data_IF_182005381183
#
_entry.id   IF_182005381183
#
_cell.length_a   1.000
_cell.length_b   1.000
_cell.length_c   1.000
_cell.angle_alpha   90.00
_cell.angle_beta   90.00
_cell.angle_gamma   90.00
#
_symmetry.space_group_name_H-M   'P 1'
#
loop_
_entity.id
_entity.type
_entity.pdbx_description
1 polymer ?
#
# COMPACT_ATOMS: atom_id res chain seq x y z
N UNK A 1 -0.98 6.97 8.29
CA UNK A 1 0.34 7.44 8.60
C UNK A 1 1.35 6.20 8.93
N UNK A 2 2.93 5.73 8.35
CA UNK A 2 3.12 5.05 8.42
C UNK A 2 4.22 4.47 9.73
N UNK A 3 3.96 3.68 10.12
CA UNK A 3 4.69 3.26 11.73
C UNK A 3 6.22 3.98 11.57
N UNK A 4 7.11 4.42 12.73
CA UNK A 4 8.64 4.51 12.63
C UNK A 4 8.79 3.25 12.64
N UNK A 5 9.59 2.88 12.15
CA UNK A 5 10.92 1.47 12.41
C UNK A 5 11.56 1.55 13.93
N UNK A 6 10.73 0.68 14.48
CA UNK A 6 12.00 0.55 15.59
C UNK A 6 13.19 0.87 15.63
N UNK A 7 13.70 1.51 16.50
CA UNK A 7 15.49 1.14 16.48
C UNK A 7 16.10 2.75 15.90
N UNK A 8 15.51 3.59 15.54
CA UNK A 8 16.02 4.82 15.45
C UNK A 8 16.16 5.54 16.96
N UNK A 9 15.56 5.24 17.60
CA UNK A 9 16.02 5.89 18.84
C UNK A 9 17.10 5.57 19.67
N UNK A 10 17.65 4.47 19.29
CA UNK A 10 18.74 3.38 19.45
C UNK A 10 20.02 3.99 18.71
N UNK A 11 19.94 4.52 17.28
CA UNK A 11 20.69 4.63 16.55
C UNK A 11 21.01 5.81 16.94
N UNK A 12 19.94 7.02 17.09
CA UNK A 12 20.68 8.47 17.65
C UNK A 12 21.21 8.31 19.08
N UNK A 13 20.66 7.36 19.80
CA UNK A 13 21.81 7.74 21.26
C UNK A 13 23.17 6.98 21.01
N UNK A 14 23.24 6.06 19.88
CA UNK A 14 24.80 5.42 19.45
C UNK A 14 25.35 6.02 18.63
N UNK A 15 24.93 7.07 17.57
CA UNK A 15 25.88 8.15 16.68
C UNK A 15 26.35 9.39 17.74
N UNK A 16 25.44 9.86 18.71
CA UNK A 16 25.90 10.81 19.38
C UNK A 16 25.65 11.85 18.77
N UNK A 17 24.91 12.06 17.22
CA UNK A 17 24.79 13.09 16.14
C UNK A 17 24.23 13.99 16.40
N UNK A 18 24.14 15.46 16.07
CA UNK A 18 22.85 16.69 15.90
C UNK A 18 21.57 15.98 14.99
N UNK A 19 20.57 15.50 15.35
CA UNK A 19 19.44 15.21 15.23
C UNK A 19 19.00 16.44 13.64
N UNK A 20 18.18 16.23 12.44
CA UNK A 20 17.71 17.44 11.97
C UNK A 20 16.52 16.32 11.52
N UNK A 21 15.16 16.91 11.94
CA UNK A 21 13.84 16.92 11.62
C UNK A 21 13.79 17.12 9.81
N UNK A 22 13.31 16.62 9.57
CA UNK A 22 12.97 17.01 8.04
C UNK A 22 11.07 16.75 7.49
N UNK A 23 10.40 17.66 6.92
CA UNK A 23 8.96 17.53 6.54
C UNK A 23 8.82 18.35 5.39
N UNK A 24 7.93 17.07 4.45
CA UNK A 24 7.66 17.06 3.42
C UNK A 24 6.41 17.50 3.04
N UNK A 25 5.73 18.40 2.37
CA UNK A 25 4.59 18.95 2.39
C UNK A 25 4.24 18.94 1.09
N UNK A 26 2.95 18.66 0.68
CA UNK A 26 2.11 18.60 -0.92
C UNK A 26 2.78 17.72 -1.84
N UNK A 27 3.66 17.06 -1.36
CA UNK A 27 4.56 16.16 -1.88
C UNK A 27 2.98 14.74 -2.97
N UNK A 28 2.61 14.33 -1.60
CA UNK A 28 1.41 13.72 -1.65
C UNK A 28 0.18 14.42 -2.45
N UNK A 29 0.05 15.56 -3.01
CA UNK A 29 -0.72 16.25 -4.06
C UNK A 29 -0.10 16.06 -5.36
N UNK A 30 1.25 16.50 -5.47
CA UNK A 30 2.48 16.34 -6.77
C UNK A 30 2.46 15.65 -7.32
N UNK A 31 2.46 14.18 -6.19
CA UNK A 31 3.08 12.87 -7.30
C UNK A 31 2.17 12.75 -5.96
N UNK A 32 1.15 11.46 -5.98
CA UNK A 32 0.39 10.29 -5.22
C UNK A 32 1.15 9.16 -5.33
N UNK A 33 1.57 8.03 -4.63
CA UNK A 33 1.97 6.97 -4.78
C UNK A 33 0.95 6.15 -6.00
N UNK A 34 -0.09 6.35 -6.14
CA UNK A 34 -1.08 5.87 -6.92
C UNK A 34 -0.67 6.78 -8.53
N UNK A 35 -0.35 8.06 -8.83
CA UNK A 35 -0.52 8.23 -10.17
C UNK A 35 0.79 7.71 -10.77
N UNK A 36 0.21 7.90 -12.52
CA UNK A 36 1.16 7.32 -13.29
C UNK A 36 2.09 8.60 -13.27
N UNK A 37 1.90 9.98 -13.61
CA UNK A 37 2.24 10.96 -14.02
C UNK A 37 2.34 12.21 -12.87
N UNK A 38 3.51 12.70 -12.86
CA UNK A 38 3.87 13.84 -11.44
C UNK A 38 2.81 15.00 -12.51
N UNK A 39 2.30 15.63 -11.47
CA UNK A 39 1.11 16.99 -11.49
C UNK A 39 2.25 17.95 -11.04
N UNK A 40 1.96 19.08 -11.77
CA UNK A 40 2.57 20.30 -12.05
C UNK A 40 1.81 20.96 -10.37
N UNK A 41 3.13 21.60 -9.62
CA UNK A 41 2.93 21.91 -8.20
C UNK A 41 4.25 22.56 -7.25
N UNK A 42 4.21 22.75 -6.09
CA UNK A 42 5.21 23.25 -5.54
C UNK A 42 5.04 21.95 -4.05
N UNK A 43 6.00 21.19 -4.47
CA UNK A 43 6.65 20.42 -2.76
C UNK A 43 7.40 21.28 -2.18
N UNK A 44 7.27 21.74 -1.06
CA UNK A 44 8.25 22.36 0.43
C UNK A 44 8.80 21.23 1.24
N UNK A 45 10.21 21.77 1.44
CA UNK A 45 11.11 21.49 2.14
C UNK A 45 11.01 22.09 3.68
N UNK A 46 10.67 21.19 4.79
CA UNK A 46 11.20 22.47 5.99
C UNK A 46 11.91 21.38 7.16
N UNK A 47 12.61 22.12 7.52
CA UNK A 47 14.34 21.38 7.81
C UNK A 47 13.88 22.37 9.61
N UNK A 48 14.00 21.68 10.27
CA UNK A 48 13.98 21.85 12.15
C UNK A 48 15.59 22.17 12.80
N UNK A 49 15.71 22.57 13.44
CA UNK A 49 17.03 23.30 13.82
C UNK A 49 17.63 21.97 14.01
N UNK A 50 18.90 21.90 14.09
CA UNK A 50 20.06 20.62 14.42
C UNK A 50 19.50 20.38 16.14
N UNK A 51 19.25 19.02 17.09
CA UNK A 51 18.86 18.97 18.24
C UNK A 51 19.64 18.05 18.98
N UNK A 52 20.36 18.01 19.97
CA UNK A 52 21.61 17.42 20.35
C UNK A 52 20.72 16.47 21.44
N UNK A 53 20.81 15.04 21.34
CA UNK A 53 20.45 14.42 22.59
C UNK A 53 21.36 13.54 23.37
N UNK A 54 21.08 14.20 24.58
CA UNK A 54 22.36 13.32 25.54
C UNK A 54 22.23 12.03 25.33
N UNK A 55 23.42 11.10 26.14
CA UNK A 55 23.39 9.69 25.90
C UNK A 55 22.21 8.76 26.88
N UNK A 56 21.74 9.60 27.36
CA UNK A 56 20.92 9.46 29.15
C UNK A 56 19.49 9.97 28.29
N UNK A 57 18.62 10.20 27.32
CA UNK A 57 17.86 10.88 27.35
C UNK A 57 17.44 9.53 27.10
N UNK A 58 15.79 9.33 27.04
CA UNK A 58 15.09 7.96 27.23
C UNK A 58 15.02 7.71 25.63
N UNK A 59 14.79 6.54 25.13
CA UNK A 59 14.26 6.36 24.09
C UNK A 59 13.21 6.24 23.32
N UNK A 60 12.21 6.87 24.59
CA UNK A 60 10.74 6.92 24.36
C UNK A 60 11.17 8.52 23.81
N UNK A 61 11.49 9.42 24.34
CA UNK A 61 11.55 10.85 24.46
C UNK A 61 12.12 10.72 23.07
N UNK A 62 13.13 10.73 22.25
CA UNK A 62 13.66 10.73 21.45
C UNK A 62 12.30 10.60 20.12
N UNK A 63 11.94 9.09 19.95
CA UNK A 63 11.02 8.83 19.31
C UNK A 63 9.99 10.08 19.29
N UNK A 64 9.14 10.60 20.36
CA UNK A 64 8.57 11.01 20.75
C UNK A 64 8.82 12.64 19.79
N UNK A 65 9.60 13.19 20.22
CA UNK A 65 9.88 14.37 19.79
C UNK A 65 10.15 14.02 17.70
N UNK A 66 10.91 13.05 17.63
CA UNK A 66 10.98 12.86 16.21
C UNK A 66 9.37 12.36 15.34
N UNK A 67 8.82 11.89 15.72
CA UNK A 67 7.31 12.02 15.74
C UNK A 67 6.41 12.89 15.82
N UNK A 68 6.47 13.91 16.99
CA UNK A 68 6.25 15.82 16.44
C UNK A 68 7.02 16.17 15.76
N UNK A 69 7.75 16.30 15.15
CA UNK A 69 8.53 16.96 14.50
C UNK A 69 8.58 16.56 12.93
N UNK A 70 8.07 15.40 12.73
CA UNK A 70 7.68 14.60 11.43
C UNK A 70 6.58 14.40 10.60
N UNK A 71 5.35 14.74 12.00
CA UNK A 71 4.40 14.04 11.38
C UNK A 71 3.75 15.00 10.49
N UNK A 72 2.70 15.56 9.67
CA UNK A 72 2.02 16.15 9.30
C UNK A 72 0.56 16.12 9.82
N UNK A 73 -0.05 17.72 10.10
CA UNK A 73 -1.33 17.65 11.02
C UNK A 73 -1.93 18.73 10.11
N UNK A 74 -3.38 19.15 10.31
CA UNK A 74 -4.13 19.73 9.63
C UNK A 74 -3.37 21.13 9.88
N UNK A 75 -3.24 21.59 11.41
CA UNK A 75 -2.35 22.60 11.96
C UNK A 75 -1.01 22.89 10.91
N UNK A 76 -0.26 21.97 10.69
CA UNK A 76 0.81 22.55 10.11
C UNK A 76 1.45 22.11 8.89
N UNK A 77 -0.02 21.07 7.79
CA UNK A 77 0.05 20.99 7.02
C UNK A 77 -0.07 22.46 6.11
N UNK A 78 0.73 23.00 4.57
CA UNK A 78 0.38 23.20 3.20
C UNK A 78 0.01 23.54 2.33
N UNK A 79 -1.34 23.21 1.89
CA UNK A 79 -1.50 22.62 0.36
C UNK A 79 -1.06 24.00 -0.54
N UNK A 80 -0.75 23.84 -1.36
CA UNK A 80 -0.59 24.37 -2.60
C UNK A 80 -0.93 24.08 -3.77
N UNK A 81 -1.68 24.93 -4.57
CA UNK A 81 -2.11 24.52 -5.71
C UNK A 81 -1.53 23.77 -6.79
N UNK A 82 -2.32 22.49 -7.20
CA UNK A 82 -1.81 21.25 -7.88
C UNK A 82 -2.31 21.35 -9.26
N UNK A 83 -2.24 21.07 -10.56
CA UNK A 83 -2.66 21.12 -11.47
C UNK A 83 -2.29 19.79 -12.19
N UNK A 84 -2.97 19.23 -12.99
CA UNK A 84 -3.22 17.97 -13.99
C UNK A 84 -3.75 17.74 -14.57
N UNK A 85 -3.79 16.47 -15.34
CA UNK A 85 -4.90 15.53 -16.03
C UNK A 85 -4.91 14.61 -15.85
N UNK A 86 -5.97 13.31 -16.07
CA UNK A 86 -6.14 12.05 -15.51
C UNK A 86 -5.57 11.79 -14.44
N UNK A 87 -6.45 12.17 -13.78
CA UNK A 87 -5.82 12.35 -12.19
C UNK A 87 -6.18 10.98 -11.15
N UNK A 88 -6.92 10.08 -12.12
CA UNK A 88 -7.37 8.98 -11.33
C UNK A 88 -6.77 8.24 -12.28
N UNK A 89 -6.28 8.01 -12.81
CA UNK A 89 -5.25 7.00 -13.55
C UNK A 89 -4.28 6.48 -12.41
N UNK A 90 -4.43 4.96 -12.02
CA UNK A 90 -3.34 4.63 -10.93
C UNK A 90 -3.88 3.97 -9.65
N UNK A 91 -5.34 4.76 -9.53
CA UNK A 91 -6.24 5.19 -8.05
C UNK A 91 -6.79 3.53 -7.72
N UNK A 92 -7.45 2.85 -8.78
CA UNK A 92 -7.59 1.01 -8.85
C UNK A 92 -6.73 0.53 -8.17
N UNK A 93 -5.38 1.12 -7.97
CA UNK A 93 -4.42 0.29 -7.15
C UNK A 93 -4.34 0.13 -5.76
N UNK A 94 -5.02 1.22 -5.26
CA UNK A 94 -5.03 1.27 -4.23
C UNK A 94 -6.36 1.32 -3.59
N UNK A 95 -7.59 1.83 -4.00
CA UNK A 95 -8.60 1.69 -3.85
C UNK A 95 -9.42 0.40 -4.79
N UNK A 96 -9.16 -0.54 -4.71
CA UNK A 96 -9.18 -1.95 -4.86
C UNK A 96 -10.67 -2.52 -4.82
N UNK A 97 -11.50 -2.03 -3.90
CA UNK A 97 -13.13 -2.11 -4.11
C UNK A 97 -13.79 -1.01 -3.98
N UNK A 98 -15.02 -0.93 -4.23
CA UNK A 98 -15.99 0.03 -4.10
C UNK A 98 -16.12 0.73 -2.46
N UNK A 99 -15.80 1.84 -2.52
CA UNK A 99 -15.85 2.53 -1.21
C UNK A 99 -17.62 2.44 -1.03
N UNK A 100 -18.78 2.19 -1.67
CA UNK A 100 -19.95 2.07 -1.44
C UNK A 100 -20.63 0.49 -1.29
N UNK A 101 -20.54 -0.06 -2.37
CA UNK A 101 -21.06 -1.49 -2.49
C UNK A 101 -19.74 -2.62 -1.85
N UNK A 102 -18.53 -2.36 -2.26
CA UNK A 102 -17.62 -2.95 -1.63
C UNK A 102 -17.18 -3.86 -2.43
N UNK A 103 -17.73 -4.03 -3.66
CA UNK A 103 -17.42 -4.59 -5.06
C UNK A 103 -15.95 -4.69 -5.32
N UNK A 104 -15.40 -5.81 -5.14
CA UNK A 104 -14.20 -6.23 -5.18
C UNK A 104 -13.50 -5.82 -6.92
N UNK A 105 -12.29 -5.14 -6.70
CA UNK A 105 -12.37 -5.24 -8.81
C UNK A 105 -13.15 -4.53 -9.63
N UNK A 106 -14.38 -3.84 -9.10
CA UNK A 106 -15.59 -3.14 -9.54
C UNK A 106 -15.23 -1.79 -10.16
N UNK A 107 -14.45 -1.12 -9.70
CA UNK A 107 -13.68 0.45 -10.03
C UNK A 107 -13.23 0.24 -11.31
N UNK A 108 -13.59 0.83 -12.74
CA UNK A 108 -13.21 1.23 -13.85
C UNK A 108 -12.20 2.50 -13.87
N UNK A 109 -11.17 3.13 -14.65
CA UNK A 109 -10.81 4.60 -14.63
C UNK A 109 -11.01 4.98 -15.89
N UNK A 110 -11.57 6.36 -16.04
CA UNK A 110 -11.45 6.86 -17.07
C UNK A 110 -11.00 8.61 -16.52
N UNK A 111 -10.07 9.01 -16.97
CA UNK A 111 -8.99 10.56 -16.88
C UNK A 111 -8.72 10.78 -15.45
N UNK A 112 -10.13 11.44 -14.89
CA UNK A 112 -9.72 11.72 -13.66
C UNK A 112 -11.00 11.18 -12.63
N UNK A 113 -11.58 10.63 -13.37
CA UNK A 113 -12.73 9.37 -12.41
C UNK A 113 -12.75 8.19 -12.37
N UNK A 114 -13.78 7.79 -11.78
CA UNK A 114 -13.67 6.51 -11.49
C UNK A 114 -14.91 5.77 -11.18
N UNK A 115 -15.59 4.69 -11.59
CA UNK A 115 -16.77 4.56 -11.56
C UNK A 115 -17.11 2.92 -11.01
N UNK A 116 -17.94 2.54 -10.72
CA UNK A 116 -18.45 1.15 -10.07
C UNK A 116 -18.86 0.49 -11.29
N UNK A 117 -18.50 -0.92 -11.83
CA UNK A 117 -19.44 -1.27 -12.57
C UNK A 117 -20.82 -1.95 -11.84
N UNK A 118 -20.13 -2.26 -10.80
CA UNK A 118 -21.33 -3.03 -10.07
C UNK A 118 -22.68 -2.40 -9.19
N UNK A 119 -22.12 -1.14 -8.81
CA UNK A 119 -23.28 0.07 -7.73
C UNK A 119 -23.69 0.72 -9.30
N UNK A 120 -23.11 1.25 -10.52
CA UNK A 120 -23.10 2.49 -11.18
C UNK A 120 -22.80 3.54 -10.38
N UNK A 121 -21.87 3.87 -9.29
CA UNK A 121 -21.55 4.97 -8.63
C UNK A 121 -20.15 5.09 -9.14
N UNK A 122 -20.36 6.43 -9.12
CA UNK A 122 -19.16 7.62 -9.86
C UNK A 122 -19.08 8.59 -9.39
N UNK A 123 -17.22 8.87 -9.07
CA UNK A 123 -16.90 10.15 -8.56
C UNK A 123 -15.59 10.28 -9.82
N UNK A 124 -15.55 11.97 -9.55
CA UNK A 124 -14.27 12.52 -10.23
C UNK A 124 -13.01 12.79 -8.69
N UNK A 125 -12.37 12.47 -9.54
CA UNK A 125 -10.93 13.07 -8.62
C UNK A 125 -10.30 14.58 -9.08
N UNK A 126 -10.32 15.43 -7.53
CA UNK A 126 -9.62 16.70 -8.13
C UNK A 126 -8.13 16.72 -7.48
N UNK A 127 -7.58 17.86 -7.58
CA UNK A 127 -6.08 18.43 -7.00
C UNK A 127 -5.90 18.53 -5.60
N UNK A 128 -7.07 18.17 -5.28
CA UNK A 128 -7.10 18.32 -3.29
C UNK A 128 -6.81 16.61 -3.15
N UNK A 129 -7.25 15.68 -3.82
CA UNK A 129 -7.20 14.39 -4.08
C UNK A 129 -8.68 14.16 -3.14
N UNK A 130 -9.80 14.77 -3.18
CA UNK A 130 -11.21 14.57 -3.12
C UNK A 130 -11.89 14.24 -4.21
N UNK A 131 -12.86 12.78 -3.74
CA UNK A 131 -13.59 12.51 -4.74
C UNK A 131 -14.45 12.55 -4.66
N UNK A 132 -15.07 13.47 -6.00
CA UNK A 132 -16.48 14.41 -5.39
C UNK A 132 -17.04 13.71 -5.99
N UNK A 133 -18.45 12.79 -5.50
CA UNK A 133 -19.56 12.15 -6.24
C UNK A 133 -19.94 12.61 -7.10
N UNK A 134 -20.13 12.07 -8.68
CA UNK A 134 -21.09 12.66 -9.27
C UNK A 134 -23.04 12.43 -9.18
N UNK A 135 -23.24 11.73 -8.81
CA UNK A 135 -24.69 10.68 -8.37
C UNK A 135 -25.59 11.37 -6.91
N UNK A 136 -25.15 12.40 -6.64
CA UNK A 136 -25.03 12.96 -5.23
C UNK A 136 -24.70 12.65 -4.09
N UNK A 137 -24.35 11.46 -4.05
CA UNK A 137 -23.88 10.47 -2.78
C UNK A 137 -22.35 11.02 -2.16
N UNK A 138 -22.14 10.25 -1.38
CA UNK A 138 -20.87 10.72 -0.19
C UNK A 138 -19.44 11.19 -1.00
N UNK A 139 -18.93 12.23 -1.15
CA UNK A 139 -18.07 12.66 -1.71
C UNK A 139 -16.87 12.15 -0.61
N UNK A 140 -15.62 11.62 -1.19
CA UNK A 140 -14.76 11.25 -0.31
C UNK A 140 -13.02 11.82 -0.16
N UNK A 141 -12.44 11.61 0.98
CA UNK A 141 -10.72 11.82 0.66
C UNK A 141 -10.14 10.37 -0.36
N UNK A 142 -9.47 10.20 -0.86
CA UNK A 142 -8.94 9.34 -1.25
C UNK A 142 -8.30 8.49 -0.02
N UNK A 143 -8.10 8.98 0.69
CA UNK A 143 -7.44 8.04 1.93
C UNK A 143 -8.97 6.99 2.74
N UNK A 144 -9.78 7.85 2.50
CA UNK A 144 -11.39 7.34 2.88
C UNK A 144 -11.61 6.73 2.58
N UNK A 145 -11.62 6.47 1.22
CA UNK A 145 -12.07 5.63 -0.09
C UNK A 145 -10.88 4.31 0.09
N UNK A 146 -9.53 4.42 0.42
CA UNK A 146 -8.48 3.35 0.52
C UNK A 146 -9.01 2.78 2.22
N UNK A 147 -9.14 3.52 3.08
CA UNK A 147 -10.07 2.78 4.58
C UNK A 147 -11.44 1.91 4.51
N UNK A 148 -12.38 2.83 3.69
CA UNK A 148 -13.59 1.61 3.16
C UNK A 148 -13.04 0.75 2.38
N UNK A 149 -12.22 0.63 1.50
CA UNK A 149 -11.92 -0.17 0.53
C UNK A 149 -11.06 -1.71 1.11
N UNK A 150 -10.50 -1.63 1.99
CA UNK A 150 -9.81 -2.18 2.94
C UNK A 150 -10.51 -3.10 3.79
N UNK A 151 -11.57 -2.32 4.61
CA UNK A 151 -12.49 -2.65 5.65
C UNK A 151 -13.78 -3.25 5.10
N UNK A 152 -13.95 -2.92 3.91
CA UNK A 152 -14.57 -4.01 2.97
C UNK A 152 -14.45 -5.26 2.35
N UNK A 153 -12.72 -5.62 2.28
CA UNK A 153 -12.31 -6.52 2.17
C UNK A 153 -12.29 -7.34 2.78
N UNK A 154 -11.52 -6.66 4.35
CA UNK A 154 -11.76 -7.93 5.33
C UNK A 154 -13.24 -8.35 5.94
N UNK A 155 -14.45 -7.50 5.35
CA UNK A 155 -15.34 -8.40 6.31
C UNK A 155 -16.33 -9.15 5.30
N UNK A 156 -16.19 -8.83 3.68
CA UNK A 156 -16.94 -9.60 2.33
C UNK A 156 -15.94 -10.81 2.16
N UNK A 157 -14.78 -10.34 1.59
CA UNK A 157 -13.45 -11.34 1.03
C UNK A 157 -13.03 -12.28 2.24
N UNK A 158 -11.86 -11.42 3.27
CA UNK A 158 -11.37 -12.88 4.35
C UNK A 158 -12.03 -13.54 5.47
N UNK A 159 -13.57 -12.78 5.55
CA UNK A 159 -14.20 -13.38 6.92
C UNK A 159 -15.34 -14.13 5.79
N UNK A 160 -15.32 -14.48 4.77
CA UNK A 160 -16.21 -15.47 3.88
C UNK A 160 -15.77 -16.59 4.30
N UNK A 161 -15.72 -17.35 5.19
CA UNK A 161 -15.29 -18.59 5.52
C UNK A 161 -16.16 -19.85 4.47
N UNK A 162 -16.91 -19.73 4.27
CA UNK A 162 -17.77 -20.76 2.86
C UNK A 162 -17.13 -20.63 1.74
N UNK A 163 -16.52 -19.78 1.62
CA UNK A 163 -16.06 -20.04 0.24
C UNK A 163 -14.65 -20.64 0.14
N UNK A 164 -13.91 -20.87 0.94
CA UNK A 164 -12.45 -21.13 0.69
C UNK A 164 -12.83 -22.64 1.57
N UNK A 165 -13.78 -22.72 2.46
CA UNK A 165 -14.02 -24.22 3.12
C UNK A 165 -14.07 -25.58 2.06
N UNK A 166 -14.51 -25.12 0.86
CA UNK A 166 -14.88 -25.82 -0.33
C UNK A 166 -13.77 -26.17 -1.07
N UNK A 167 -12.47 -25.21 -1.66
CA UNK A 167 -11.50 -25.62 -2.85
C UNK A 167 -10.24 -24.96 -1.70
N UNK A 168 -10.13 -24.66 -0.43
CA UNK A 168 -9.07 -24.12 0.21
C UNK A 168 -7.85 -23.06 -0.35
N UNK A 169 -8.73 -22.34 -1.19
CA UNK A 169 -8.02 -21.12 -2.37
C UNK A 169 -8.93 -20.02 -1.50
N UNK A 170 -8.22 -19.25 -0.94
CA UNK A 170 -8.58 -17.80 -0.87
C UNK A 170 -8.78 -16.79 -1.59
N UNK A 171 -7.45 -16.53 -2.66
CA UNK A 171 -6.82 -15.79 -3.81
C UNK A 171 -6.70 -16.57 -4.95
N UNK A 172 -6.66 -15.60 -6.06
CA UNK A 172 -5.83 -16.58 -7.07
C UNK A 172 -6.13 -15.47 -7.96
N UNK A 173 -4.64 -14.93 -8.79
CA UNK A 173 -4.15 -14.21 -9.68
C UNK A 173 -4.58 -14.62 -10.45
N UNK A 174 -5.06 -13.18 -11.57
CA UNK A 174 -4.65 -13.69 -13.11
C UNK A 174 -3.27 -14.38 -13.60
N UNK A 175 -3.25 -14.73 -14.54
CA UNK A 175 -2.28 -15.44 -15.23
C UNK A 175 -0.59 -14.47 -15.08
N UNK A 176 0.64 -14.68 -14.57
CA UNK A 176 1.39 -13.79 -14.47
C UNK A 176 2.84 -14.36 -14.60
N UNK A 177 3.80 -13.83 -14.31
CA UNK A 177 5.10 -14.30 -14.01
C UNK A 177 5.47 -13.94 -12.34
N UNK A 178 6.40 -14.96 -11.72
CA UNK A 178 7.47 -15.07 -10.62
C UNK A 178 8.54 -14.57 -10.99
N UNK A 179 8.87 -13.50 -10.37
CA UNK A 179 10.39 -13.26 -10.52
C UNK A 179 11.18 -13.94 -9.06
N UNK A 180 12.37 -14.72 -8.81
CA UNK A 180 13.36 -13.93 -7.90
C UNK A 180 14.18 -12.97 -8.02
N UNK A 181 14.26 -12.00 -7.06
CA UNK A 181 15.05 -11.05 -7.64
C UNK A 181 16.06 -11.03 -6.23
N UNK A 182 16.34 -12.32 -5.90
CA UNK A 182 17.37 -12.00 -4.68
C UNK A 182 18.71 -11.50 -5.41
N UNK A 183 19.17 -11.62 -6.63
CA UNK A 183 20.13 -11.01 -7.28
C UNK A 183 19.63 -9.89 -8.14
N UNK A 184 20.76 -8.95 -8.57
CA UNK A 184 19.88 -7.52 -9.40
C UNK A 184 20.01 -7.96 -9.97
N UNK A 185 20.00 -8.87 -11.14
CA UNK A 185 19.03 -8.67 -12.41
C UNK A 185 17.78 -9.70 -12.34
N UNK A 186 17.12 -10.40 -11.65
CA UNK A 186 16.21 -10.97 -11.26
C UNK A 186 16.04 -12.10 -12.88
N UNK A 187 15.14 -13.01 -12.07
CA UNK A 187 15.48 -14.63 -12.63
C UNK A 187 13.78 -15.07 -12.39
N UNK A 188 13.29 -15.02 -13.99
CA UNK A 188 11.82 -15.40 -13.99
C UNK A 188 12.08 -16.95 -13.63
N UNK A 189 11.15 -17.54 -12.44
CA UNK A 189 11.40 -18.58 -12.16
C UNK A 189 10.07 -19.86 -12.40
N UNK A 190 8.67 -19.14 -12.63
CA UNK A 190 7.80 -19.51 -12.50
C UNK A 190 6.58 -18.53 -13.54
N UNK A 191 5.88 -19.30 -14.49
CA UNK A 191 4.76 -18.71 -15.15
C UNK A 191 3.04 -19.38 -14.80
N UNK A 192 2.24 -18.07 -14.77
CA UNK A 192 1.27 -19.39 -13.70
C UNK A 192 -0.05 -18.41 -13.38
N UNK A 193 -0.83 -18.89 -12.59
CA UNK A 193 -1.44 -18.38 -11.48
C UNK A 193 -0.97 -18.21 -9.94
N UNK A 194 -0.96 -17.22 -9.15
CA UNK A 194 -0.92 -17.19 -8.31
C UNK A 194 -2.49 -17.20 -7.19
N UNK A 195 -1.53 -18.39 -5.81
CA UNK A 195 -2.94 -19.01 -5.09
C UNK A 195 -2.30 -18.51 -3.84
N UNK A 196 -3.62 -18.10 -3.20
CA UNK A 196 -3.15 -17.33 -1.61
C UNK A 196 -3.89 -19.09 -1.28
N UNK A 197 -3.59 -19.67 -0.37
CA UNK A 197 -4.63 -20.79 0.69
C UNK A 197 -4.36 -20.10 2.14
N UNK A 198 -4.93 -20.67 2.84
CA UNK A 198 -4.85 -20.77 4.72
C UNK A 198 -3.06 -20.51 4.98
N UNK A 199 -2.30 -21.41 4.51
CA UNK A 199 -1.15 -21.51 4.80
C UNK A 199 0.24 -21.28 4.24
N UNK A 200 -0.17 -21.55 2.71
CA UNK A 200 1.06 -21.10 1.49
C UNK A 200 0.29 -20.01 0.76
N UNK A 201 1.61 -19.67 -0.05
CA UNK A 201 1.52 -18.67 -1.59
C UNK A 201 1.77 -20.23 -2.95
N UNK A 202 0.99 -20.43 -3.70
CA UNK A 202 1.44 -21.68 -4.26
C UNK A 202 1.17 -21.03 -6.11
N UNK A 203 2.49 -21.41 -6.98
CA UNK A 203 2.02 -21.30 -8.09
C UNK A 203 1.34 -22.40 -9.11
N UNK A 204 0.01 -22.26 -9.67
CA UNK A 204 -0.44 -23.01 -10.46
C UNK A 204 -0.61 -22.91 -12.20
N UNK A 205 -1.09 -23.80 -12.63
CA UNK A 205 -0.92 -23.91 -14.37
C UNK A 205 0.49 -22.89 -14.54
N UNK A 206 1.37 -23.75 -13.68
CA UNK A 206 2.78 -23.41 -13.90
C UNK A 206 3.64 -25.04 -14.63
N UNK A 207 4.85 -24.66 -15.31
CA UNK A 207 5.11 -26.28 -15.71
C UNK A 207 6.24 -26.05 -14.39
N UNK A 208 6.40 -25.19 -13.81
CA UNK A 208 7.71 -25.37 -12.59
C UNK A 208 6.74 -25.38 -11.11
N UNK A 209 6.50 -26.15 -10.62
CA UNK A 209 6.38 -26.13 -9.21
C UNK A 209 6.48 -25.22 -8.33
N UNK A 210 6.22 -24.25 -7.92
CA UNK A 210 6.16 -23.20 -6.72
C UNK A 210 5.73 -23.43 -5.80
N UNK A 211 6.16 -22.83 -4.58
CA UNK A 211 4.86 -22.89 -3.35
C UNK A 211 6.14 -22.39 -2.13
N UNK A 212 5.35 -21.41 -1.26
CA UNK A 212 6.32 -20.64 -0.27
C UNK A 212 4.95 -20.94 1.06
N UNK A 213 5.06 -21.48 1.85
CA UNK A 213 4.81 -21.10 3.31
C UNK A 213 4.73 -19.80 3.74
N UNK A 214 4.19 -19.56 4.28
CA UNK A 214 3.47 -17.70 4.66
C UNK A 214 4.33 -18.28 6.33
N UNK A 215 4.48 -19.17 7.13
CA UNK A 215 5.80 -19.09 8.19
C UNK A 215 6.82 -18.59 7.45
N UNK A 216 7.41 -18.78 6.39
CA UNK A 216 8.34 -18.48 5.63
C UNK A 216 8.79 -17.07 5.47
N UNK A 217 7.62 -16.64 4.81
CA UNK A 217 7.69 -15.13 4.60
C UNK A 217 8.30 -14.00 6.28
N UNK A 218 9.03 -13.39 5.86
CA UNK A 218 9.47 -12.78 6.91
C UNK A 218 8.91 -10.90 6.66
N UNK A 219 8.80 -10.74 5.22
CA UNK A 219 8.45 -9.40 5.19
C UNK A 219 7.51 -9.38 3.84
N UNK A 220 6.40 -8.93 3.91
CA UNK A 220 5.62 -8.85 2.36
C UNK A 220 5.27 -7.26 2.26
N UNK A 221 5.33 -6.48 1.59
CA UNK A 221 5.83 -4.91 1.62
C UNK A 221 5.45 -4.66 -0.36
N UNK A 222 5.41 -3.55 -0.40
CA UNK A 222 4.75 -2.76 -1.92
C UNK A 222 5.54 -1.78 -1.77
N UNK A 223 6.36 -1.60 -3.27
CA UNK A 223 6.84 -0.71 -3.61
C UNK A 223 6.27 -0.16 -4.60
N UNK A 224 5.62 1.77 -4.71
CA UNK A 224 4.74 2.30 -5.36
C UNK A 224 3.75 1.75 -5.48
N UNK A 225 2.65 1.05 -4.74
CA UNK A 225 1.77 0.33 -5.50
C UNK A 225 1.16 -0.52 -6.77
N UNK A 226 2.52 -0.80 -7.07
CA UNK A 226 2.44 -1.69 -8.36
C UNK A 226 3.49 -3.00 -8.45
N UNK A 227 4.42 -3.23 -7.15
CA UNK A 227 5.38 -4.17 -7.41
C UNK A 227 4.95 -5.02 -5.78
N UNK A 228 4.59 -6.31 -5.61
CA UNK A 228 4.55 -6.87 -4.53
C UNK A 228 5.93 -7.64 -4.07
N UNK A 229 6.26 -7.06 -2.68
CA UNK A 229 7.46 -8.18 -2.33
C UNK A 229 7.08 -9.32 -1.16
N UNK A 230 7.89 -10.60 -1.67
CA UNK A 230 7.49 -11.39 -0.59
C UNK A 230 8.99 -11.98 -0.42
N UNK A 231 9.58 -11.54 0.77
CA UNK A 231 10.73 -11.73 1.32
C UNK A 231 10.68 -12.90 2.77
N UNK A 232 11.83 -13.85 2.14
CA UNK A 232 12.55 -14.56 3.08
C UNK A 232 13.46 -14.64 4.17
N UNK A 233 14.10 -15.85 4.45
CA UNK A 233 15.45 -15.40 5.31
C UNK A 233 16.00 -14.99 3.93
N UNK A 234 16.76 -15.83 2.66
CA UNK A 234 17.33 -15.88 1.87
C UNK A 234 16.91 -15.40 0.56
N UNK A 235 15.38 -14.98 0.36
CA UNK A 235 15.20 -14.94 -0.81
C UNK A 235 14.19 -13.92 -0.68
N UNK A 236 14.22 -13.09 -2.32
CA UNK A 236 12.77 -12.40 -2.58
C UNK A 236 12.53 -12.59 -4.21
N UNK A 237 10.96 -12.78 -3.29
CA UNK A 237 10.46 -13.04 -4.46
C UNK A 237 9.06 -11.67 -5.53
N UNK A 238 9.14 -11.51 -6.33
CA UNK A 238 8.25 -10.47 -7.14
C UNK A 238 7.15 -11.28 -7.86
N UNK A 239 5.78 -11.26 -7.50
CA UNK A 239 4.95 -11.39 -8.62
C UNK A 239 4.15 -10.35 -9.60
N UNK A 240 4.51 -10.18 -10.71
CA UNK A 240 4.81 -9.35 -11.96
C UNK A 240 2.79 -9.23 -12.09
N UNK A 241 2.22 -8.32 -11.15
CA UNK A 241 0.58 -8.73 -11.41
C UNK A 241 0.23 -7.00 -12.28
N UNK A 242 0.36 -6.65 -13.88
CA UNK A 242 -0.23 -5.90 -13.83
C UNK A 242 -1.54 -5.13 -14.05
N UNK A 243 -2.30 -6.34 -13.79
CA UNK A 243 -3.79 -5.73 -13.79
C UNK A 243 -4.62 -5.79 -12.64
N UNK A 244 -3.83 -6.48 -11.52
CA UNK A 244 -4.47 -6.67 -10.26
C UNK A 244 -3.95 -5.33 -9.34
N UNK A 245 -4.44 -5.27 -8.30
CA UNK A 245 -4.29 -4.32 -7.19
C UNK A 245 -3.12 -5.74 -5.72
N UNK A 246 -1.67 -4.94 -6.33
CA UNK A 246 -0.98 -5.60 -5.18
C UNK A 246 -1.39 -5.27 -3.70
N UNK A 247 -1.96 -4.11 -3.20
CA UNK A 247 -2.30 -3.75 -2.08
C UNK A 247 -3.67 -4.99 -1.33
N UNK A 248 -3.93 -5.41 -2.24
CA UNK A 248 -5.44 -6.61 -2.21
C UNK A 248 -4.58 -7.57 -1.89
N UNK A 249 -3.62 -8.23 -2.06
CA UNK A 249 -2.43 -9.20 -2.17
C UNK A 249 -1.68 -9.38 -0.74
N UNK A 250 -1.59 -7.89 -0.50
CA UNK A 250 -0.21 -7.74 0.55
C UNK A 250 -1.40 -7.76 2.23
N UNK A 251 -3.01 -7.13 1.89
CA UNK A 251 -3.94 -7.65 2.83
C UNK A 251 -4.33 -8.61 3.60
N UNK A 252 -4.49 -9.26 2.39
CA UNK A 252 -5.12 -10.89 2.65
C UNK A 252 -3.63 -11.96 2.99
N UNK A 253 -2.16 -11.63 2.55
CA UNK A 253 -0.97 -12.30 3.14
C UNK A 253 -0.93 -11.90 4.30
N UNK A 254 -1.07 -10.99 4.60
CA UNK A 254 -0.62 -10.18 5.98
C UNK A 254 -2.29 -10.81 6.64
N UNK A 255 -3.43 -10.82 6.50
CA UNK A 255 -4.14 -11.48 7.20
C UNK A 255 -4.14 -12.67 7.51
N UNK A 256 -3.60 -13.36 7.13
CA UNK A 256 -3.75 -14.80 7.17
C UNK A 256 -2.44 -15.34 7.72
N UNK A 257 -1.54 -14.64 7.71
CA UNK A 257 -0.15 -14.73 8.17
C UNK A 257 -0.23 -14.40 9.82
N UNK A 258 -0.95 -13.23 10.48
CA UNK A 258 -1.36 -12.97 11.69
C UNK A 258 -2.34 -14.16 12.15
N UNK A 259 -3.22 -14.90 11.16
CA UNK A 259 -3.79 -15.77 12.06
C UNK A 259 -2.91 -17.12 12.10
N UNK A 260 -2.26 -16.87 11.53
CA UNK A 260 -1.10 -18.44 11.50
C UNK A 260 -0.11 -18.77 12.78
N UNK A 261 0.33 -16.92 12.95
CA UNK A 261 1.10 -17.03 14.58
C UNK A 261 0.27 -16.96 15.68
N UNK A 262 -1.38 -16.81 15.42
CA UNK A 262 -1.96 -16.95 16.96
C UNK A 262 -2.56 -18.23 17.45
#
# INVERSE_FOLDING_TARGET
>A
TLSFVPGIEKLVRLIGAPVVTARIQNADRVYPRWAQKVRKGRVHFEFDPPVQFERKTPPEEILAYIRERTTLTPENSRNWPVTGKNLALGLTNIVYACPSCGGLESLVEDKSKIACTACERAWELDTSNQLNSLDGGTSLTVTEAMHKAQARFAQTWLQDTARYEAEGIIMESEPLSLMDQSDVDGVEIATGRLQLTETELRMIDSETQWSLPLSDLRLVSVEMTRKLWLTTQDKVFEPIMPKESVLKWLHAIQHWKAAAES
#
